data_IF_216566862408
#
_entry.id   IF_216566862408
#
_cell.length_a   1.000
_cell.length_b   1.000
_cell.length_c   1.000
_cell.angle_alpha   90.00
_cell.angle_beta   90.00
_cell.angle_gamma   90.00
#
_symmetry.space_group_name_H-M   'P 1'
#
loop_
_entity.id
_entity.type
_entity.pdbx_description
1 polymer ?
#
# COMPACT_ATOMS: atom_id res chain seq x y z
N UNK A 1 -8.47 -4.39 -23.96
CA UNK A 1 -7.23 -5.39 -22.74
C UNK A 1 -8.08 -6.48 -21.92
N UNK A 2 -8.86 -6.04 -21.75
CA UNK A 2 -10.29 -7.13 -21.15
C UNK A 2 -10.74 -8.51 -21.73
N UNK A 3 -11.07 -8.02 -23.06
CA UNK A 3 -10.96 -8.49 -24.35
C UNK A 3 -9.66 -10.20 -24.24
N UNK A 4 -8.63 -9.42 -24.88
CA UNK A 4 -7.75 -10.23 -24.72
C UNK A 4 -7.10 -11.11 -22.81
N UNK A 5 -8.01 -10.69 -21.91
CA UNK A 5 -7.54 -11.40 -20.51
C UNK A 5 -8.42 -12.48 -20.75
N UNK A 6 -9.61 -12.38 -21.18
CA UNK A 6 -10.25 -13.42 -21.18
C UNK A 6 -9.83 -14.29 -22.36
N UNK A 7 -9.43 -13.66 -23.31
CA UNK A 7 -8.92 -15.35 -24.43
C UNK A 7 -7.73 -15.88 -23.76
N UNK A 8 -6.76 -15.34 -22.94
CA UNK A 8 -5.47 -15.89 -21.93
C UNK A 8 -6.44 -16.87 -21.42
N UNK A 9 -7.13 -16.32 -20.47
CA UNK A 9 -7.96 -17.11 -19.68
C UNK A 9 -8.17 -18.54 -19.80
N UNK A 10 -9.03 -18.50 -20.96
CA UNK A 10 -9.83 -19.78 -21.64
C UNK A 10 -8.71 -20.58 -22.37
N UNK A 11 -7.51 -20.06 -22.99
CA UNK A 11 -6.14 -20.50 -23.44
C UNK A 11 -5.24 -21.41 -22.30
N UNK A 12 -5.35 -20.63 -20.81
CA UNK A 12 -4.81 -21.57 -19.78
C UNK A 12 -5.51 -22.61 -19.48
N UNK A 13 -7.21 -22.42 -19.41
CA UNK A 13 -7.75 -23.98 -18.95
C UNK A 13 -7.55 -24.71 -20.52
N UNK A 14 -7.56 -24.36 -21.59
CA UNK A 14 -7.82 -25.71 -22.66
C UNK A 14 -5.71 -26.29 -22.47
N UNK A 15 -4.83 -25.43 -21.82
CA UNK A 15 -3.42 -26.13 -22.06
C UNK A 15 -2.95 -25.25 -20.92
N UNK A 16 -2.45 -25.93 -19.45
CA UNK A 16 -1.96 -25.59 -18.39
C UNK A 16 -0.47 -25.38 -18.48
N UNK A 17 0.13 -25.95 -19.59
CA UNK A 17 1.67 -26.02 -19.87
C UNK A 17 1.82 -24.79 -20.62
N UNK A 18 0.89 -24.47 -21.41
CA UNK A 18 0.97 -23.60 -22.33
C UNK A 18 1.36 -21.98 -21.31
N UNK A 19 2.67 -21.60 -21.14
CA UNK A 19 3.30 -20.54 -20.93
C UNK A 19 3.07 -18.97 -21.41
N UNK A 20 3.13 -19.28 -22.45
CA UNK A 20 2.65 -17.64 -23.18
C UNK A 20 1.29 -16.45 -23.09
N UNK A 21 0.44 -17.52 -22.84
CA UNK A 21 -1.09 -16.53 -22.34
C UNK A 21 -0.83 -16.27 -20.68
N UNK A 22 -0.37 -16.78 -19.87
CA UNK A 22 -0.07 -16.45 -18.64
C UNK A 22 1.00 -14.97 -18.81
N UNK A 23 2.21 -15.40 -19.55
CA UNK A 23 3.42 -13.86 -19.84
C UNK A 23 2.26 -12.95 -20.38
N UNK A 24 1.38 -13.03 -21.41
CA UNK A 24 0.80 -11.74 -22.14
C UNK A 24 -0.31 -11.65 -21.34
N UNK A 25 -1.28 -12.15 -20.44
CA UNK A 25 -2.02 -12.21 -19.47
C UNK A 25 -1.79 -11.22 -18.09
N UNK A 26 -0.55 -11.44 -18.07
CA UNK A 26 0.37 -10.73 -16.65
C UNK A 26 0.60 -9.46 -17.30
N UNK A 27 1.06 -9.39 -18.69
CA UNK A 27 1.17 -8.24 -19.57
C UNK A 27 -0.38 -6.77 -18.96
N UNK A 28 -0.91 -7.48 -19.72
CA UNK A 28 -2.32 -6.94 -19.89
C UNK A 28 -2.72 -6.26 -18.53
N UNK A 29 -2.65 -6.82 -17.21
CA UNK A 29 -2.85 -6.41 -16.31
C UNK A 29 -2.07 -5.30 -15.34
N UNK A 30 -0.79 -5.42 -15.86
CA UNK A 30 -0.09 -4.73 -15.49
C UNK A 30 -0.36 -3.08 -16.13
N UNK A 31 -0.28 -3.22 -17.13
CA UNK A 31 -1.20 -2.36 -17.85
C UNK A 31 -2.39 -1.43 -17.74
N UNK A 32 -3.43 -2.44 -17.43
CA UNK A 32 -4.35 -1.95 -16.98
C UNK A 32 -4.13 -1.78 -14.97
N UNK A 33 -2.96 -1.52 -14.47
CA UNK A 33 -2.72 -1.69 -12.64
C UNK A 33 -3.37 -2.42 -12.01
N UNK A 34 -3.65 -3.47 -12.68
CA UNK A 34 -4.24 -4.73 -11.98
C UNK A 34 -3.18 -5.28 -11.48
N UNK A 35 -1.92 -4.85 -10.31
CA UNK A 35 -0.72 -5.69 -10.45
C UNK A 35 -0.93 -7.15 -9.21
N UNK A 36 -2.14 -6.83 -8.84
CA UNK A 36 -2.90 -8.55 -7.64
C UNK A 36 -2.30 -9.66 -8.99
N UNK A 37 -3.55 -9.28 -10.02
CA UNK A 37 -3.44 -10.53 -10.80
C UNK A 37 -2.13 -10.67 -11.74
N UNK A 38 -1.38 -9.44 -11.82
CA UNK A 38 0.01 -9.28 -12.51
C UNK A 38 1.09 -10.58 -12.03
N UNK A 39 0.93 -9.90 -10.44
CA UNK A 39 2.05 -10.76 -9.78
C UNK A 39 1.64 -12.17 -9.49
N UNK A 40 0.37 -12.77 -9.74
CA UNK A 40 -0.34 -14.14 -9.74
C UNK A 40 0.33 -14.85 -10.87
N UNK A 41 0.25 -14.33 -12.09
CA UNK A 41 0.31 -14.53 -13.10
C UNK A 41 1.60 -14.96 -13.26
N UNK A 42 2.66 -13.85 -12.93
CA UNK A 42 4.40 -14.19 -13.15
C UNK A 42 5.16 -15.14 -11.77
N UNK A 43 4.17 -15.42 -10.95
CA UNK A 43 4.30 -16.00 -9.55
C UNK A 43 4.60 -17.91 -10.25
N UNK A 44 3.43 -17.92 -11.28
CA UNK A 44 2.81 -19.36 -12.19
C UNK A 44 3.99 -19.34 -12.75
N UNK A 45 3.97 -18.60 -13.32
CA UNK A 45 5.17 -18.18 -14.41
C UNK A 45 6.38 -18.80 -14.16
N UNK A 46 6.83 -18.44 -12.94
CA UNK A 46 8.65 -18.99 -12.33
C UNK A 46 8.77 -20.03 -12.71
N UNK A 47 7.29 -20.49 -11.73
CA UNK A 47 6.81 -21.91 -11.14
C UNK A 47 7.59 -22.89 -12.17
N UNK A 48 7.03 -22.65 -13.79
CA UNK A 48 7.64 -23.39 -14.92
C UNK A 48 8.30 -23.02 -15.87
N UNK A 49 8.86 -21.66 -16.12
CA UNK A 49 10.28 -21.35 -16.47
C UNK A 49 10.87 -20.07 -15.87
N UNK A 50 12.04 -20.58 -14.75
CA UNK A 50 12.91 -19.49 -14.30
C UNK A 50 13.85 -18.52 -14.53
N UNK A 51 13.57 -18.37 -15.82
CA UNK A 51 13.95 -17.50 -16.80
C UNK A 51 14.59 -16.27 -16.00
N UNK A 52 15.08 -14.92 -16.33
CA UNK A 52 15.82 -14.29 -15.78
C UNK A 52 14.69 -12.59 -15.88
N UNK A 53 14.25 -12.98 -17.18
CA UNK A 53 13.44 -11.59 -17.71
C UNK A 53 11.96 -11.99 -16.94
N UNK A 54 11.60 -13.29 -16.52
CA UNK A 54 10.06 -13.20 -15.66
C UNK A 54 10.55 -12.83 -14.32
N UNK A 55 11.54 -13.23 -13.87
CA UNK A 55 12.08 -12.78 -12.34
C UNK A 55 12.12 -11.12 -12.47
N UNK A 56 12.73 -10.58 -13.17
CA UNK A 56 12.93 -9.41 -13.49
C UNK A 56 11.20 -8.20 -13.70
N UNK A 57 10.94 -8.78 -14.45
CA UNK A 57 9.15 -8.25 -14.42
C UNK A 57 8.68 -8.83 -13.40
N UNK A 58 8.74 -9.87 -12.66
CA UNK A 58 8.13 -10.20 -11.43
C UNK A 58 8.36 -8.80 -10.10
N UNK A 59 9.35 -8.73 -10.22
CA UNK A 59 10.52 -7.89 -9.30
C UNK A 59 9.16 -6.20 -9.29
N UNK A 60 9.54 -5.90 -10.65
CA UNK A 60 8.88 -4.64 -11.18
C UNK A 60 7.46 -4.61 -10.84
N UNK A 61 6.76 -5.88 -10.97
CA UNK A 61 5.09 -5.88 -10.70
C UNK A 61 5.15 -5.68 -9.51
N UNK A 62 5.65 -6.44 -8.46
CA UNK A 62 5.43 -6.45 -6.86
C UNK A 62 5.93 -5.24 -6.33
N UNK A 63 6.87 -4.65 -7.17
CA UNK A 63 7.33 -3.04 -6.66
C UNK A 63 5.99 -2.10 -7.26
N UNK A 64 5.69 -2.33 -7.86
CA UNK A 64 4.50 -1.37 -8.41
C UNK A 64 2.89 -2.08 -7.36
N UNK A 65 2.50 -3.01 -7.60
CA UNK A 65 1.90 -3.65 -6.13
C UNK A 65 2.12 -2.66 -4.97
N UNK A 66 3.53 -3.18 -4.42
CA UNK A 66 3.43 -2.27 -3.37
C UNK A 66 3.34 -0.98 -3.01
N UNK A 67 3.80 -0.30 -4.29
CA UNK A 67 3.58 1.16 -4.25
C UNK A 67 2.14 1.45 -4.25
N UNK A 68 1.00 0.68 -4.40
CA UNK A 68 -0.41 0.80 -5.25
C UNK A 68 -0.89 0.91 -3.67
N UNK A 69 -0.72 -0.62 -3.06
CA UNK A 69 -1.10 -0.48 -1.33
C UNK A 69 -0.32 0.46 -0.63
N UNK A 70 0.50 1.59 -0.75
CA UNK A 70 0.68 2.21 0.07
C UNK A 70 -0.03 3.37 0.33
N UNK A 71 -0.54 3.40 1.60
CA UNK A 71 -0.56 4.57 2.35
C UNK A 71 -0.43 6.13 1.99
N UNK A 72 -1.00 7.25 1.54
CA UNK A 72 -0.25 7.93 1.72
C UNK A 72 -0.81 8.93 3.12
N UNK A 73 0.36 8.75 3.78
CA UNK A 73 -0.04 9.38 5.13
C UNK A 73 -0.26 10.68 4.71
N UNK A 74 0.10 11.67 4.12
CA UNK A 74 -0.54 13.09 3.84
C UNK A 74 -1.73 13.07 3.15
N UNK A 75 -2.18 12.89 2.61
CA UNK A 75 -3.54 12.20 2.41
C UNK A 75 -4.49 12.25 3.68
N UNK A 76 -4.25 11.09 4.72
CA UNK A 76 -4.61 10.56 5.62
C UNK A 76 -4.68 12.10 6.46
N UNK A 77 -3.69 12.34 6.65
CA UNK A 77 -3.61 13.59 7.45
C UNK A 77 -4.19 15.22 6.89
N UNK A 78 -4.43 14.76 5.42
CA UNK A 78 -5.23 15.58 4.59
C UNK A 78 -4.50 17.23 4.56
N UNK A 79 -2.75 17.03 4.54
CA UNK A 79 -1.84 18.23 4.29
C UNK A 79 -0.75 17.89 2.98
N UNK A 80 -0.19 18.99 2.42
CA UNK A 80 0.40 18.79 1.28
C UNK A 80 1.79 17.98 1.50
N UNK A 81 2.37 17.66 1.08
CA UNK A 81 3.80 16.88 1.17
C UNK A 81 5.18 17.81 1.74
N UNK A 82 4.56 19.59 1.59
CA UNK A 82 5.80 20.30 2.02
C UNK A 82 4.89 20.95 3.03
N UNK A 83 3.79 20.40 4.19
CA UNK A 83 3.87 20.50 5.03
C UNK A 83 4.48 20.73 6.27
N UNK A 84 4.74 21.86 7.13
CA UNK A 84 5.62 22.45 8.26
C UNK A 84 5.18 21.20 9.60
N UNK A 85 5.89 21.11 10.09
CA UNK A 85 5.91 20.14 11.32
C UNK A 85 4.57 20.54 12.14
N UNK A 86 4.52 22.25 12.05
CA UNK A 86 3.27 22.63 12.87
C UNK A 86 1.90 22.79 11.94
N UNK A 87 1.66 22.55 11.12
CA UNK A 87 0.59 22.15 10.07
C UNK A 87 0.38 20.69 10.06
N UNK A 88 1.01 19.69 10.03
CA UNK A 88 0.89 18.46 10.36
C UNK A 88 0.63 17.88 11.75
N UNK A 89 1.06 18.77 13.00
CA UNK A 89 1.01 18.52 14.41
C UNK A 89 -0.75 19.19 14.48
N UNK A 90 -1.22 20.02 14.01
CA UNK A 90 -2.71 20.95 14.05
C UNK A 90 -3.60 20.16 13.44
N UNK A 91 -3.24 19.53 11.81
CA UNK A 91 -3.87 18.87 11.51
C UNK A 91 -4.22 17.49 11.74
N UNK A 92 -3.48 16.76 12.38
CA UNK A 92 -3.30 15.28 13.13
C UNK A 92 -4.21 15.94 14.74
N UNK A 93 -4.24 16.99 15.15
CA UNK A 93 -5.34 17.28 16.58
C UNK A 93 -6.69 17.17 15.95
N UNK A 94 -6.79 17.65 14.65
CA UNK A 94 -7.97 17.98 14.09
C UNK A 94 -8.79 16.46 13.93
N UNK A 95 -8.08 16.39 13.00
CA UNK A 95 -8.26 15.09 12.73
C UNK A 95 -8.85 13.64 13.68
N UNK A 96 -7.81 13.86 15.08
CA UNK A 96 -7.87 13.02 16.23
C UNK A 96 -9.48 12.95 16.77
N UNK A 97 -9.28 14.50 16.75
CA UNK A 97 -10.63 14.87 17.69
C UNK A 97 -12.12 14.87 17.00
N UNK A 98 -11.94 14.44 15.88
CA UNK A 98 -12.83 14.24 15.38
C UNK A 98 -13.41 12.51 14.85
N UNK A 99 -12.36 11.88 14.81
CA UNK A 99 -12.49 10.38 14.76
C UNK A 99 -12.69 9.49 16.48
N UNK A 100 -12.29 10.60 17.41
CA UNK A 100 -12.73 9.90 18.79
C UNK A 100 -13.64 9.54 18.75
N UNK A 101 -13.12 8.30 19.87
CA UNK A 101 -14.52 7.31 20.49
C UNK A 101 -15.84 7.68 21.13
N UNK A 102 -15.00 8.61 21.99
CA UNK A 102 -15.91 9.26 22.81
C UNK A 102 -16.77 10.21 21.77
N UNK A 103 -16.73 10.75 21.02
CA UNK A 103 -17.92 11.33 20.52
C UNK A 103 -18.93 10.95 19.47
N UNK A 104 -18.64 9.41 19.51
CA UNK A 104 -19.26 8.63 18.53
C UNK A 104 -19.76 6.83 19.12
N UNK A 105 -19.92 7.07 20.19
CA UNK A 105 -20.64 6.57 21.40
C UNK A 105 -21.44 5.46 21.13
N UNK A 106 -22.47 6.78 19.92
CA UNK A 106 -23.93 6.50 19.16
C UNK A 106 -23.74 5.39 18.27
N UNK A 107 -22.50 5.49 17.69
CA UNK A 107 -22.26 4.77 16.09
C UNK A 107 -22.37 3.40 16.71
N UNK A 108 -22.69 2.50 16.17
CA UNK A 108 -22.76 1.02 15.71
C UNK A 108 -22.54 0.52 14.85
N UNK A 109 -22.10 -0.79 14.42
CA UNK A 109 -21.75 -1.44 13.24
C UNK A 109 -20.73 -0.84 12.63
N UNK A 110 -20.70 -1.11 10.97
CA UNK A 110 -19.27 -0.50 10.04
C UNK A 110 -19.24 0.73 10.29
N UNK A 111 -20.13 1.80 10.79
CA UNK A 111 -19.60 3.04 10.70
C UNK A 111 -18.41 3.48 11.74
N UNK A 112 -18.87 3.17 13.16
CA UNK A 112 -17.93 2.82 14.34
C UNK A 112 -16.64 1.94 13.61
N UNK A 113 -16.33 1.07 12.80
CA UNK A 113 -15.35 0.64 12.37
C UNK A 113 -14.65 1.08 11.92
N UNK A 114 -15.33 2.51 10.81
CA UNK A 114 -15.04 2.83 9.80
C UNK A 114 -14.32 3.93 10.51
N UNK A 115 -14.71 4.62 11.87
CA UNK A 115 -14.02 5.59 12.55
C UNK A 115 -13.11 5.36 13.46
N UNK A 116 -12.74 3.49 14.06
CA UNK A 116 -11.54 3.67 14.33
C UNK A 116 -10.89 3.27 13.83
N UNK A 117 -10.43 2.45 12.71
CA UNK A 117 -9.95 2.31 11.45
C UNK A 117 -9.19 4.14 11.27
N UNK A 118 -10.12 4.43 10.85
CA UNK A 118 -9.70 6.00 10.48
C UNK A 118 -8.79 6.71 11.47
N UNK A 119 -8.76 6.27 13.02
CA UNK A 119 -8.29 6.96 14.13
C UNK A 119 -7.18 6.28 13.97
N UNK A 120 -6.76 5.17 13.93
CA UNK A 120 -5.74 4.02 13.65
C UNK A 120 -4.41 4.88 12.58
N UNK A 121 -5.06 5.28 11.22
CA UNK A 121 -4.40 5.42 10.35
C UNK A 121 -3.58 6.90 10.49
N UNK A 122 -4.81 8.22 11.22
CA UNK A 122 -4.18 9.23 11.54
C UNK A 122 -3.20 8.96 12.92
N UNK A 123 -2.87 8.19 13.98
CA UNK A 123 -2.03 8.22 14.55
C UNK A 123 -0.64 7.49 14.06
N UNK A 124 -1.04 6.44 12.61
CA UNK A 124 0.26 6.05 12.25
C UNK A 124 1.02 7.00 11.23
N UNK A 125 0.14 8.04 10.44
CA UNK A 125 0.29 8.68 9.94
C UNK A 125 1.07 10.07 10.14
N UNK A 126 0.53 10.40 11.92
CA UNK A 126 1.14 11.33 12.62
C UNK A 126 2.78 10.86 13.01
N UNK A 127 2.40 9.53 13.63
CA UNK A 127 4.17 9.28 14.00
C UNK A 127 5.34 8.92 12.60
N UNK A 128 4.87 8.95 11.61
CA UNK A 128 5.96 8.87 10.61
C UNK A 128 6.12 10.53 9.94
N UNK A 129 4.97 11.20 10.01
CA UNK A 129 5.44 12.72 9.73
C UNK A 129 5.83 13.48 10.35
N UNK A 130 5.83 13.28 11.51
CA UNK A 130 6.52 14.27 12.87
C UNK A 130 7.53 14.10 12.81
N UNK A 131 8.24 13.25 13.21
CA UNK A 131 9.43 12.64 12.45
C UNK A 131 10.32 13.10 11.99
N UNK A 132 10.95 14.02 11.99
CA UNK A 132 11.98 14.71 10.12
C UNK A 132 12.72 13.30 10.04
N UNK A 133 13.41 12.75 10.84
CA UNK A 133 14.28 11.24 9.92
C UNK A 133 13.40 10.09 9.66
N UNK A 134 12.39 10.29 10.04
CA UNK A 134 10.71 9.18 9.70
C UNK A 134 10.26 9.56 8.59
N UNK A 135 9.82 10.88 8.20
CA UNK A 135 9.62 11.61 7.02
C UNK A 135 10.12 11.46 6.16
N UNK A 136 11.45 11.92 5.98
CA UNK A 136 12.64 11.70 5.17
C UNK A 136 12.63 9.84 4.49
N UNK A 137 12.98 9.07 5.54
CA UNK A 137 12.77 7.59 4.73
C UNK A 137 11.10 7.22 4.25
N UNK A 138 10.12 7.94 4.86
CA UNK A 138 9.11 7.47 3.90
C UNK A 138 9.11 8.61 2.49
N UNK A 139 9.62 9.94 2.57
CA UNK A 139 9.87 10.40 1.18
C UNK A 139 10.43 9.31 0.26
N UNK A 140 11.33 9.30 0.35
CA UNK A 140 12.58 8.81 -0.11
C UNK A 140 12.11 7.02 -0.41
N UNK A 141 11.10 6.59 0.31
CA UNK A 141 10.92 5.66 0.00
C UNK A 141 9.48 5.74 -1.29
N UNK A 142 8.88 6.67 -1.10
CA UNK A 142 7.84 6.78 -2.52
C UNK A 142 8.45 7.60 -3.19
N UNK A 143 9.54 7.91 -3.52
CA UNK A 143 10.12 8.27 -4.66
C UNK A 143 11.59 7.01 -5.32
N UNK A 144 12.22 6.46 -4.92
CA UNK A 144 13.00 5.57 -5.28
C UNK A 144 12.61 4.09 -4.91
N UNK A 145 11.60 3.51 -4.60
CA UNK A 145 11.04 2.40 -4.07
C UNK A 145 11.92 2.00 -3.67
N UNK A 146 12.78 1.35 -3.24
CA UNK A 146 13.95 0.54 -3.05
C UNK A 146 13.80 -0.59 -2.14
N UNK A 147 14.66 -2.02 -2.01
CA UNK A 147 14.53 -2.64 -0.80
C UNK A 147 15.59 -2.64 0.15
N UNK A 148 16.35 -1.60 0.02
CA UNK A 148 17.38 -1.07 1.12
C UNK A 148 17.11 -0.72 2.30
N UNK A 149 15.51 -0.40 2.47
CA UNK A 149 14.84 -0.47 3.63
C UNK A 149 13.86 -0.95 3.59
N UNK A 150 13.83 -2.32 4.07
CA UNK A 150 12.63 -3.51 4.67
C UNK A 150 11.47 -2.41 5.40
N UNK A 151 10.77 -2.04 4.85
CA UNK A 151 9.35 -1.20 5.78
C UNK A 151 9.56 -2.64 6.87
N UNK A 152 10.34 -2.04 7.55
CA UNK A 152 10.80 -2.73 9.15
C UNK A 152 9.69 -2.74 10.50
N UNK A 153 8.29 -3.32 9.81
CA UNK A 153 7.75 -3.73 10.49
C UNK A 153 7.67 -4.98 11.81
N UNK A 154 8.19 -4.52 11.80
CA UNK A 154 9.55 -5.42 12.91
C UNK A 154 10.84 -4.84 13.42
N UNK A 155 10.73 -3.53 13.65
CA UNK A 155 11.67 -2.83 14.74
C UNK A 155 11.11 -2.75 16.00
N UNK A 156 11.18 -3.50 16.36
CA UNK A 156 11.16 -3.60 18.19
C UNK A 156 11.41 -1.91 18.57
N UNK A 157 10.18 -1.23 18.67
CA UNK A 157 10.54 0.80 18.84
C UNK A 157 8.97 0.86 18.82
N UNK A 158 7.86 -0.03 19.45
CA UNK A 158 6.81 0.66 19.99
C UNK A 158 6.85 2.04 20.41
N UNK A 159 7.32 3.20 19.50
CA UNK A 159 6.71 4.34 20.35
C UNK A 159 5.82 3.92 20.56
N UNK A 160 5.34 3.66 22.10
CA UNK A 160 4.29 4.35 22.57
C UNK A 160 3.61 5.37 22.59
N UNK A 161 3.05 6.00 21.35
CA UNK A 161 2.29 6.98 21.07
C UNK A 161 0.85 6.43 21.19
N UNK A 162 0.49 6.29 22.35
CA UNK A 162 -0.84 6.37 22.36
C UNK A 162 -1.54 7.18 21.90
N UNK A 163 -2.34 7.36 21.06
CA UNK A 163 -3.07 8.48 20.46
C UNK A 163 -3.87 9.01 20.97
N UNK A 164 -4.29 8.34 21.89
CA UNK A 164 -5.27 9.01 23.70
C UNK A 164 -4.57 9.89 24.27
N UNK A 165 -2.53 9.86 24.73
CA UNK A 165 -1.76 10.55 25.36
C UNK A 165 -2.42 12.39 24.93
N UNK A 166 -2.50 12.78 24.12
CA UNK A 166 -2.28 13.86 23.90
C UNK A 166 -4.11 14.88 24.26
N UNK A 167 -5.14 14.19 24.59
CA UNK A 167 -6.08 14.59 24.77
C UNK A 167 -6.28 14.64 26.34
#
# INVERSE_FOLDING_TARGET
LTEAINDFSEAIKLDQTYTKPLQKRARCYYMLQDYENCVRDLEKLIQMDKSHEHKSFLREAKFQLKKSLRKDYYKVLGVTKNASAHEIKQAYRKKALQCHPDKHIDLKGAEKEKKETMFKEIGEAYGVLSDTKKRNDYNRSLEYGDHRYPFAGHSRGHSNYDPFSMF
#
